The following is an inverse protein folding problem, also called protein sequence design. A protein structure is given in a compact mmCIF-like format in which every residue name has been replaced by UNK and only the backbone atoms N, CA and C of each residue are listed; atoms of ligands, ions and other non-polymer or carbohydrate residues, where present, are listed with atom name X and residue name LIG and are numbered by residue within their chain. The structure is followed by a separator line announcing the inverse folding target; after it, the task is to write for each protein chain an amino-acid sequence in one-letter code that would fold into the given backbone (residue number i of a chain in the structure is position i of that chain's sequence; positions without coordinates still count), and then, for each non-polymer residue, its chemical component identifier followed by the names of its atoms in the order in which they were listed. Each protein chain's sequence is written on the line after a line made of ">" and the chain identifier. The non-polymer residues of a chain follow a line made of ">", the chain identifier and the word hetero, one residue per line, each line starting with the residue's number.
data_IF_845936246988
#
_entry.id   IF_845936246988
#
_cell.length_a   1.000
_cell.length_b   1.000
_cell.length_c   1.000
_cell.angle_alpha   90.00
_cell.angle_beta   90.00
_cell.angle_gamma   90.00
#
_symmetry.space_group_name_H-M   'P 1'
#
loop_
_entity.id
_entity.type
_entity.pdbx_description
1 polymer ?
#
# COMPACT_ATOMS: atom_id res chain seq x y z
N UNK A 1 -2.09 1.41 5.79
CA UNK A 1 -2.37 2.39 6.50
C UNK A 1 -3.54 2.74 6.69
N UNK A 2 -4.67 3.06 5.96
CA UNK A 2 -6.21 2.99 6.35
C UNK A 2 -6.73 2.14 6.95
N UNK A 3 -6.67 1.08 6.63
CA UNK A 3 -7.72 -0.31 7.75
C UNK A 3 -6.53 0.25 9.53
N UNK A 4 -5.31 0.04 9.23
CA UNK A 4 -4.40 0.48 10.48
C UNK A 4 -5.10 1.81 11.20
N UNK A 5 -5.01 2.69 10.81
CA UNK A 5 -5.11 4.20 11.04
C UNK A 5 -6.77 3.97 11.64
N UNK A 6 -7.81 2.70 10.73
CA UNK A 6 -8.94 2.88 11.40
C UNK A 6 -9.32 1.68 13.21
N UNK A 7 -8.52 0.71 12.80
CA UNK A 7 -8.15 -0.34 13.97
C UNK A 7 -7.35 0.35 15.12
N UNK A 8 -6.72 1.39 14.95
CA UNK A 8 -6.05 2.32 16.03
C UNK A 8 -7.01 3.15 16.65
N UNK A 9 -7.77 3.68 16.00
CA UNK A 9 -9.01 4.33 16.59
C UNK A 9 -10.08 4.02 17.17
N UNK A 10 -10.58 3.04 16.59
CA UNK A 10 -11.53 1.57 17.24
C UNK A 10 -10.85 1.58 18.48
N UNK A 11 -9.72 0.74 18.75
CA UNK A 11 -9.11 0.82 20.20
C UNK A 11 -9.13 2.06 20.90
N UNK A 12 -9.01 3.27 20.29
CA UNK A 12 -9.34 4.29 21.41
C UNK A 12 -10.84 4.47 21.27
N UNK A 13 -11.95 4.08 20.75
CA UNK A 13 -13.23 4.20 21.04
C UNK A 13 -13.94 5.35 20.01
N UNK A 14 -12.77 5.66 19.09
CA UNK A 14 -13.20 6.83 17.95
C UNK A 14 -13.95 5.95 16.64
N UNK A 15 -14.67 6.32 16.24
CA UNK A 15 -15.56 6.17 15.13
C UNK A 15 -15.59 6.55 14.13
N UNK A 16 -15.48 6.15 12.43
CA UNK A 16 -15.21 6.97 11.32
C UNK A 16 -16.65 7.03 11.24
N UNK A 17 -17.39 8.46 10.97
CA UNK A 17 -18.30 8.57 10.71
C UNK A 17 -18.88 8.87 8.98
N UNK A 18 -17.44 9.35 8.22
CA UNK A 18 -17.68 9.35 7.16
C UNK A 18 -15.61 9.85 6.75
N UNK A 19 -15.75 9.44 5.48
CA UNK A 19 -14.32 9.48 4.71
C UNK A 19 -14.57 9.38 3.23
N UNK A 20 -13.84 11.17 3.08
CA UNK A 20 -14.14 11.30 1.97
C UNK A 20 -12.56 11.67 1.26
N UNK A 21 -12.53 10.78 -0.24
CA UNK A 21 -11.22 10.87 -1.03
C UNK A 21 -11.07 12.11 -1.78
N UNK A 22 -10.00 12.85 -1.20
CA UNK A 22 -9.73 13.86 -2.44
C UNK A 22 -8.49 13.50 -2.91
N UNK A 23 -8.24 14.82 -3.70
CA UNK A 23 -6.38 14.74 -5.06
C UNK A 23 -5.70 14.87 -3.62
N UNK A 24 -4.79 13.37 -3.64
CA UNK A 24 -3.46 13.48 -2.89
C UNK A 24 -3.42 13.64 -1.31
N UNK A 25 -5.50 13.54 -0.94
CA UNK A 25 -5.75 13.55 0.63
C UNK A 25 -6.91 12.72 0.86
N UNK A 26 -6.60 12.29 2.08
CA UNK A 26 -7.77 11.71 3.20
C UNK A 26 -8.47 12.79 3.81
N UNK A 27 -9.55 12.56 4.42
CA UNK A 27 -10.25 13.34 4.75
C UNK A 27 -11.51 12.72 5.86
N UNK A 28 -11.12 12.44 7.23
CA UNK A 28 -12.11 11.59 7.97
C UNK A 28 -13.07 12.43 9.31
N UNK A 29 -14.04 12.65 8.98
CA UNK A 29 -15.42 12.54 9.95
C UNK A 29 -14.92 11.75 11.14
N UNK A 30 -14.77 12.04 12.05
CA UNK A 30 -14.45 11.17 13.41
C UNK A 30 -15.46 11.29 14.46
N UNK A 31 -16.18 10.57 15.29
CA UNK A 31 -16.77 10.59 16.59
C UNK A 31 -16.51 9.77 17.46
N UNK A 32 -16.95 10.45 18.90
CA UNK A 32 -16.80 10.07 19.96
C UNK A 32 -16.99 10.47 21.03
N UNK A 33 -18.43 10.04 21.48
CA UNK A 33 -18.59 10.17 22.84
C UNK A 33 -19.98 11.49 22.51
N UNK A 34 -20.55 11.72 21.14
CA UNK A 34 -21.54 12.66 20.49
C UNK A 34 -20.66 13.68 20.35
N UNK A 35 -18.93 13.85 20.89
CA UNK A 35 -18.30 15.29 19.85
C UNK A 35 -17.92 14.98 18.52
N UNK A 36 -17.34 15.75 17.71
CA UNK A 36 -16.85 15.40 16.62
C UNK A 36 -15.27 15.95 15.91
N UNK A 37 -14.62 15.56 15.31
CA UNK A 37 -13.52 15.89 14.91
C UNK A 37 -13.56 15.83 13.46
N UNK A 38 -12.56 16.73 13.03
CA UNK A 38 -12.29 16.33 11.01
C UNK A 38 -10.71 16.25 11.17
N UNK A 39 -10.24 15.20 10.47
CA UNK A 39 -8.89 14.96 10.27
C UNK A 39 -8.16 15.09 8.62
N UNK A 40 -7.93 15.33 8.07
CA UNK A 40 -6.99 15.01 6.88
C UNK A 40 -5.53 14.68 6.90
N UNK A 41 -5.27 13.75 6.26
CA UNK A 41 -3.93 12.89 5.92
C UNK A 41 -3.40 13.56 4.60
N UNK A 42 -2.59 14.26 4.35
CA UNK A 42 -1.96 14.39 2.46
C UNK A 42 -0.98 13.48 2.32
N UNK A 43 -1.10 13.09 1.00
CA UNK A 43 0.06 11.80 0.52
C UNK A 43 0.47 12.66 -0.63
N UNK A 44 1.61 12.15 -1.16
CA UNK A 44 2.16 12.64 -2.21
C UNK A 44 1.91 11.46 -3.16
N UNK A 45 2.43 11.92 -4.66
CA UNK A 45 2.22 10.76 -6.02
C UNK A 45 2.97 9.49 -6.00
N UNK A 46 3.50 9.17 -4.42
CA UNK A 46 4.35 8.00 -3.90
C UNK A 46 3.35 7.60 -2.99
N UNK A 47 2.39 8.26 -2.52
CA UNK A 47 1.59 7.54 -0.87
C UNK A 47 2.14 7.80 -0.16
N UNK A 48 3.44 8.86 0.27
CA UNK A 48 3.99 9.32 1.12
C UNK A 48 3.49 10.06 2.16
N UNK A 49 3.28 9.92 3.13
CA UNK A 49 2.36 10.70 3.78
C UNK A 49 3.55 12.17 4.35
N UNK A 50 2.79 13.09 3.93
CA UNK A 50 3.00 14.44 3.41
C UNK A 50 2.97 15.43 5.04
N UNK A 51 1.82 15.52 5.30
CA UNK A 51 1.15 16.59 6.33
C UNK A 51 -0.39 16.13 6.70
N UNK A 52 -0.55 16.40 8.07
CA UNK A 52 -1.75 15.78 8.83
C UNK A 52 -2.24 17.16 9.52
N UNK A 53 -3.62 17.39 9.44
CA UNK A 53 -4.24 18.27 9.91
C UNK A 53 -5.43 18.43 10.14
N UNK A 54 -5.68 19.17 11.62
CA UNK A 54 -6.80 19.17 11.88
C UNK A 54 -7.78 19.85 11.31
N UNK A 55 -9.32 19.90 11.13
CA UNK A 55 -9.78 21.21 10.94
C UNK A 55 -10.86 21.71 11.89
N UNK A 56 -10.26 22.89 12.18
CA UNK A 56 -10.79 24.45 13.01
C UNK A 56 -12.76 24.08 12.75
N UNK A 57 -13.14 24.07 13.64
CA UNK A 57 -14.54 24.27 13.50
C UNK A 57 -15.10 24.50 14.96
N UNK A 58 -16.38 25.78 14.91
CA UNK A 58 -16.59 25.84 16.42
C UNK A 58 -17.30 24.27 16.92
N UNK A 59 -17.91 23.26 16.36
CA UNK A 59 -18.41 22.09 16.73
C UNK A 59 -17.86 21.01 16.76
N UNK A 60 -16.21 21.30 16.14
CA UNK A 60 -15.27 20.65 16.53
C UNK A 60 -14.64 20.34 17.79
N UNK A 61 -14.42 18.73 18.19
CA UNK A 61 -13.33 18.77 19.42
C UNK A 61 -11.91 19.06 19.41
N UNK A 62 -11.30 19.63 19.47
CA UNK A 62 -9.77 19.60 19.24
C UNK A 62 -8.96 18.97 20.05
N UNK A 63 -9.59 18.85 20.98
CA UNK A 63 -8.86 17.08 21.75
C UNK A 63 -9.03 15.80 21.28
N UNK A 64 -10.03 15.41 20.48
CA UNK A 64 -10.47 14.12 19.69
C UNK A 64 -9.35 13.97 18.32
N UNK A 65 -9.69 15.80 17.57
CA UNK A 65 -8.97 15.54 16.40
C UNK A 65 -6.88 15.33 16.90
N UNK A 66 -6.70 16.08 17.96
CA UNK A 66 -5.71 15.97 18.29
C UNK A 66 -4.88 14.70 18.98
N UNK A 67 -5.21 13.42 19.37
CA UNK A 67 -5.61 12.33 19.65
C UNK A 67 -5.87 11.33 18.11
N UNK A 68 -6.36 12.04 17.51
CA UNK A 68 -6.62 10.77 16.20
C UNK A 68 -5.32 11.08 15.55
N UNK A 69 -4.82 12.76 15.39
CA UNK A 69 -3.50 13.08 14.56
C UNK A 69 -2.58 12.10 15.69
N UNK A 70 -1.99 12.18 16.71
CA UNK A 70 -1.67 11.36 17.62
C UNK A 70 -1.34 9.63 16.84
N UNK A 71 -2.37 9.05 16.83
CA UNK A 71 -2.57 7.92 16.30
C UNK A 71 -1.87 7.91 15.24
N UNK A 72 -2.29 8.72 14.21
CA UNK A 72 -1.84 9.00 12.60
C UNK A 72 -0.21 9.14 13.00
N UNK A 73 0.42 9.42 13.65
CA UNK A 73 2.04 10.04 14.03
C UNK A 73 2.22 8.83 14.54
N UNK A 74 1.93 8.22 15.17
CA UNK A 74 2.53 7.30 16.07
C UNK A 74 2.59 5.84 14.75
N UNK A 75 1.62 5.70 13.94
CA UNK A 75 1.31 4.84 12.83
C UNK A 75 2.54 5.32 11.72
N UNK A 76 2.02 6.60 11.20
CA UNK A 76 3.63 7.12 10.33
C UNK A 76 4.92 7.03 10.93
N UNK A 77 5.08 6.65 11.74
CA UNK A 77 6.63 6.99 12.62
C UNK A 77 6.91 4.80 13.06
N UNK A 78 5.76 3.95 13.28
CA UNK A 78 6.08 2.73 12.94
C UNK A 78 5.98 1.68 12.13
N UNK A 79 5.55 2.56 10.23
CA UNK A 79 5.16 2.06 9.51
C UNK A 79 6.22 2.62 8.84
N UNK A 80 6.69 2.22 8.07
CA UNK A 80 7.41 2.00 6.62
C UNK A 80 6.08 2.43 5.56
N UNK A 81 6.61 2.97 4.18
CA UNK A 81 5.05 4.08 3.97
C UNK A 81 4.40 3.33 3.72
N UNK A 82 2.60 4.17 3.41
CA UNK A 82 1.52 3.17 3.34
C UNK A 82 1.26 1.83 2.44
N UNK A 83 1.40 0.92 2.27
CA UNK A 83 0.58 -0.47 2.44
C UNK A 83 0.06 0.11 0.63
N UNK A 84 0.74 -0.20 -0.18
CA UNK A 84 -0.17 0.20 -1.79
C UNK A 84 -1.04 -1.12 -1.64
N UNK A 85 -2.59 -1.33 -1.50
CA UNK A 85 -3.44 -2.16 -1.84
C UNK A 85 -2.72 -2.60 -3.04
N UNK A 86 -3.41 -1.94 -4.03
CA UNK A 86 -3.14 -2.98 -5.31
C UNK A 86 -1.87 -3.41 -5.59
N UNK A 87 -0.76 -2.96 -4.94
CA UNK A 87 0.45 -3.40 -5.24
C UNK A 87 0.92 -4.88 -4.44
N UNK A 88 0.36 -4.63 -3.10
CA UNK A 88 0.22 -5.51 -1.84
C UNK A 88 -0.81 -6.77 -2.58
N UNK A 89 -1.36 -6.69 -2.53
CA UNK A 89 -2.12 -8.21 -3.71
C UNK A 89 -1.59 -8.64 -4.89
N UNK A 90 -1.09 -7.99 -5.59
CA UNK A 90 0.04 -8.56 -6.36
C UNK A 90 0.87 -9.44 -6.20
N UNK A 91 2.13 -8.67 -4.96
CA UNK A 91 2.73 -9.62 -4.29
C UNK A 91 2.70 -10.69 -3.44
N UNK A 92 1.28 -11.06 -3.12
CA UNK A 92 0.57 -12.01 -2.69
C UNK A 92 -0.06 -12.71 -3.20
N UNK A 93 -0.63 -12.45 -4.93
CA UNK A 93 -0.42 -13.23 -5.84
C UNK A 93 0.71 -13.90 -6.30
N UNK A 94 1.84 -12.76 -6.68
CA UNK A 94 3.15 -13.87 -6.75
C UNK A 94 3.53 -14.85 -5.82
N UNK A 95 3.57 -14.66 -4.50
CA UNK A 95 3.91 -15.51 -3.66
C UNK A 95 3.11 -16.59 -3.38
N UNK A 96 1.79 -16.69 -3.29
CA UNK A 96 0.86 -17.73 -3.54
C UNK A 96 1.26 -18.73 -4.99
N UNK A 97 1.21 -18.12 -6.01
CA UNK A 97 1.63 -18.45 -6.76
C UNK A 97 3.33 -19.47 -6.70
N UNK A 98 3.83 -18.66 -6.14
CA UNK A 98 5.46 -19.53 -6.26
C UNK A 98 5.39 -20.87 -5.16
N UNK A 99 4.45 -20.60 -3.93
CA UNK A 99 4.77 -21.10 -2.92
C UNK A 99 5.14 -22.86 -2.95
N UNK A 100 4.61 -23.37 -4.45
CA UNK A 100 5.10 -24.83 -4.39
C UNK A 100 6.24 -24.99 -5.12
N UNK A 101 6.70 -23.74 -6.20
CA UNK A 101 8.06 -23.95 -6.74
C UNK A 101 9.63 -23.85 -5.63
N UNK A 102 10.88 -23.98 -5.96
CA UNK A 102 11.58 -23.23 -5.81
C UNK A 102 12.09 -21.94 -5.84
N UNK A 103 11.08 -21.06 -6.61
CA UNK A 103 11.02 -19.74 -7.02
C UNK A 103 10.83 -18.91 -5.62
N UNK A 104 11.57 -18.20 -4.98
CA UNK A 104 10.84 -17.33 -3.93
C UNK A 104 11.05 -15.89 -4.39
N UNK A 105 9.98 -14.95 -3.83
CA UNK A 105 10.47 -13.42 -4.10
C UNK A 105 11.32 -13.07 -2.75
N UNK A 106 12.50 -12.63 -2.94
CA UNK A 106 13.29 -11.54 -1.99
C UNK A 106 13.60 -10.54 -1.81
N UNK A 107 12.56 -9.80 -2.35
CA UNK A 107 13.22 -8.14 -2.76
C UNK A 107 11.53 -7.84 -3.37
N UNK A 108 11.29 -6.27 -3.44
CA UNK A 108 10.81 -5.75 -4.56
C UNK A 108 10.93 -4.08 -3.75
N UNK A 109 10.98 -2.95 -4.97
CA UNK A 109 10.95 -1.75 -4.71
C UNK A 109 9.54 -1.15 -6.04
N UNK A 110 9.10 -0.15 -5.63
CA UNK A 110 8.24 0.79 -5.98
C UNK A 110 8.93 2.08 -6.77
N UNK A 111 8.40 1.89 -7.69
CA UNK A 111 9.29 3.25 -8.68
C UNK A 111 7.68 3.88 -9.63
N UNK A 112 7.84 4.83 -10.41
CA UNK A 112 6.79 5.54 -10.64
C UNK A 112 6.29 4.34 -11.96
N UNK A 113 4.67 3.82 -11.72
CA UNK A 113 4.26 3.00 -12.86
C UNK A 113 5.05 1.99 -12.69
N UNK A 114 5.74 1.46 -11.54
CA UNK A 114 6.19 0.30 -12.25
C UNK A 114 6.49 -0.25 -10.40
N UNK A 115 6.44 -1.74 -10.51
CA UNK A 115 6.70 -2.35 -9.21
C UNK A 115 7.88 -3.59 -10.01
N UNK A 116 8.93 -3.63 -9.47
CA UNK A 116 10.40 -4.28 -9.86
C UNK A 116 10.22 -5.11 -8.45
N UNK A 117 10.37 -6.48 -8.49
CA UNK A 117 10.31 -7.72 -7.86
C UNK A 117 11.65 -8.71 -8.25
N UNK A 118 12.44 -8.79 -7.33
CA UNK A 118 13.47 -9.72 -7.23
C UNK A 118 13.02 -11.12 -6.58
N UNK A 119 14.05 -12.13 -7.53
CA UNK A 119 13.59 -13.69 -7.40
C UNK A 119 14.80 -14.25 -7.37
N UNK A 120 14.66 -14.96 -6.92
CA UNK A 120 15.63 -16.48 -6.79
C UNK A 120 15.13 -17.75 -6.78
N UNK A 121 15.04 -18.78 -7.69
CA UNK A 121 15.24 -20.20 -6.78
C UNK A 121 16.69 -20.74 -6.07
N UNK A 122 17.43 -20.20 -5.82
CA UNK A 122 19.46 -20.34 -5.24
C UNK A 122 20.22 -21.16 -6.12
N UNK A 123 19.58 -20.78 -7.49
CA UNK A 123 21.11 -20.91 -8.39
C UNK A 123 20.70 -19.43 -9.36
N UNK A 124 19.26 -19.61 -9.35
CA UNK A 124 18.87 -18.44 -10.62
C UNK A 124 18.69 -17.28 -9.81
N UNK A 125 19.32 -16.13 -10.06
CA UNK A 125 18.18 -14.42 -9.62
C UNK A 125 18.00 -13.51 -10.39
N UNK A 126 17.26 -12.66 -10.83
CA UNK A 126 16.39 -12.15 -11.86
C UNK A 126 15.56 -11.03 -11.04
N UNK A 127 15.27 -9.86 -11.64
CA UNK A 127 14.75 -8.82 -11.27
C UNK A 127 13.25 -8.64 -12.79
N UNK A 128 12.11 -8.68 -12.62
CA UNK A 128 11.00 -8.47 -13.28
C UNK A 128 10.81 -6.97 -12.75
N UNK A 129 10.32 -6.61 -14.34
CA UNK A 129 9.64 -4.69 -13.99
C UNK A 129 7.80 -5.30 -14.24
N UNK A 130 6.94 -4.68 -13.40
CA UNK A 130 5.58 -4.71 -13.52
C UNK A 130 5.35 -3.30 -13.77
N UNK A 131 5.22 -3.19 -15.13
CA UNK A 131 4.30 -1.56 -15.33
C UNK A 131 2.92 -1.56 -14.77
N UNK A 132 2.34 -0.58 -14.47
CA UNK A 132 0.64 -0.77 -14.18
C UNK A 132 0.29 0.97 -14.42
N UNK A 133 -0.99 0.94 -15.26
CA UNK A 133 -1.47 2.29 -15.54
C UNK A 133 -1.83 3.41 -14.26
N UNK A 134 -1.96 4.60 -14.60
CA UNK A 134 -2.69 5.44 -13.68
C UNK A 134 -3.72 5.26 -12.86
N UNK A 135 -5.03 4.41 -13.23
CA UNK A 135 -6.16 3.73 -13.12
C UNK A 135 -5.88 2.32 -12.32
N UNK A 136 -4.77 2.08 -11.70
CA UNK A 136 -4.19 0.60 -11.28
C UNK A 136 -4.30 -0.76 -11.86
N UNK A 137 -3.90 -0.22 -13.08
CA UNK A 137 -4.47 -1.82 -13.87
C UNK A 137 -3.04 -1.83 -14.74
N UNK A 138 -2.28 -3.30 -13.94
CA UNK A 138 -1.39 -4.15 -14.83
C UNK A 138 -1.11 -3.91 -16.45
N UNK A 139 -0.60 -3.53 -17.17
CA UNK A 139 -0.58 -3.28 -18.10
C UNK A 139 0.72 -4.09 -19.00
N UNK A 140 2.13 -4.29 -18.36
CA UNK A 140 2.99 -4.62 -19.39
C UNK A 140 4.09 -5.82 -17.79
N UNK A 141 4.41 -6.79 -18.30
CA UNK A 141 5.88 -7.60 -17.03
C UNK A 141 6.94 -7.79 -18.34
N UNK A 142 8.28 -7.48 -17.68
CA UNK A 142 9.29 -7.28 -18.33
C UNK A 142 10.83 -7.69 -17.48
N UNK A 143 11.70 -8.64 -18.27
CA UNK A 143 12.77 -8.87 -17.17
C UNK A 143 13.69 -7.23 -17.23
N UNK A 144 14.34 -6.95 -16.20
CA UNK A 144 15.49 -6.15 -15.90
C UNK A 144 16.77 -6.49 -16.78
N UNK A 145 16.91 -5.66 -17.39
CA UNK A 145 18.70 -6.40 -17.96
C UNK A 145 18.33 -7.08 -19.53
N UNK A 146 16.68 -7.01 -19.97
CA UNK A 146 16.62 -7.62 -21.25
C UNK A 146 16.40 -9.01 -21.50
N UNK A 147 15.77 -9.52 -22.47
CA UNK A 147 15.13 -11.08 -22.47
C UNK A 147 16.10 -11.69 -22.06
N UNK A 148 15.76 -12.58 -21.62
CA UNK A 148 17.13 -13.92 -20.84
C UNK A 148 17.47 -13.21 -19.83
N UNK A 149 17.31 -12.01 -19.32
CA UNK A 149 18.48 -11.49 -18.39
C UNK A 149 17.81 -12.19 -16.88
N UNK A 150 16.86 -13.11 -16.63
CA UNK A 150 16.60 -13.44 -15.74
C UNK A 150 16.64 -15.53 -14.99
N UNK A 151 17.50 -15.41 -16.49
CA UNK A 151 17.44 -17.14 -16.84
C UNK A 151 16.17 -17.82 -16.96
N UNK A 152 15.38 -17.26 -17.09
CA UNK A 152 14.15 -18.16 -17.28
C UNK A 152 13.38 -17.83 -15.99
N UNK A 153 13.27 -17.32 -14.88
CA UNK A 153 12.48 -16.87 -14.32
C UNK A 153 11.25 -16.19 -14.30
N UNK A 154 11.81 -14.92 -15.55
CA UNK A 154 10.39 -14.38 -15.99
C UNK A 154 8.79 -15.29 -16.40
N UNK A 155 9.60 -16.09 -16.78
CA UNK A 155 8.73 -17.73 -18.07
C UNK A 155 8.20 -18.31 -16.82
N UNK A 156 8.92 -18.97 -16.02
CA UNK A 156 8.38 -20.06 -14.78
C UNK A 156 7.27 -19.14 -13.94
N UNK A 157 7.77 -18.28 -13.63
CA UNK A 157 6.92 -17.40 -12.75
C UNK A 157 5.75 -16.81 -13.71
N UNK A 158 5.36 -16.53 -14.81
CA UNK A 158 4.43 -16.28 -15.47
C UNK A 158 3.42 -17.17 -15.73
N UNK A 159 3.99 -18.81 -16.20
CA UNK A 159 3.13 -19.83 -16.18
C UNK A 159 2.86 -20.34 -14.92
N UNK A 160 3.75 -20.45 -13.64
CA UNK A 160 2.98 -20.41 -12.66
C UNK A 160 1.48 -19.77 -12.32
N UNK A 161 1.74 -18.38 -12.45
CA UNK A 161 0.25 -17.23 -12.00
C UNK A 161 -0.77 -17.89 -12.89
N UNK A 162 -0.19 -18.03 -14.33
CA UNK A 162 -1.42 -18.60 -15.12
C UNK A 162 -2.13 -19.72 -14.65
N UNK A 163 -1.17 -20.86 -14.10
CA UNK A 163 -1.90 -21.99 -13.81
C UNK A 163 -2.89 -21.90 -12.71
N UNK A 164 -3.08 -20.84 -11.75
CA UNK A 164 -3.88 -20.72 -10.78
C UNK A 164 -4.99 -19.76 -11.03
N UNK A 165 -5.07 -19.21 -12.12
CA UNK A 165 -5.94 -18.63 -12.91
C UNK A 165 -7.39 -19.06 -13.59
N UNK A 166 -6.80 -20.65 -13.64
CA UNK A 166 -7.60 -21.43 -14.75
C UNK A 166 -8.30 -22.79 -13.16
#
# INVERSE_FOLDING_TARGET
>A
MHQQLRIAWEKRGIRVESLEHLPYCERYTLTRDGKRAVVSYHYNGRYRVGRSLSQPGAFLDAGLADEALAAFTTLAGQTSPPANLFIEEHLARIDAAVSGSPIRRIGHREMPYCLRVTFTDGVRRGEIDFTYNAKQTWTKAREVGGPGASLGLYQDIRDLMASREG
#
